data_IF_314777565220
#
_entry.id   IF_314777565220
#
_cell.length_a   1.000
_cell.length_b   1.000
_cell.length_c   1.000
_cell.angle_alpha   90.00
_cell.angle_beta   90.00
_cell.angle_gamma   90.00
#
_symmetry.space_group_name_H-M   'P 1'
#
loop_
_entity.id
_entity.type
_entity.pdbx_description
1 polymer ?
#
# COMPACT_ATOMS: atom_id res chain seq x y z
N UNK A 1 5.66 1.90 -3.66
CA UNK A 1 3.84 2.01 -2.78
C UNK A 1 2.83 1.17 -2.83
N UNK A 2 2.42 0.88 -4.02
CA UNK A 2 1.13 0.29 -4.66
C UNK A 2 1.54 -1.52 -4.80
N UNK A 3 2.59 -2.00 -4.39
CA UNK A 3 2.73 -3.32 -4.20
C UNK A 3 2.77 -3.48 -3.26
N UNK A 4 2.94 -2.87 -1.97
CA UNK A 4 2.43 -2.65 -0.73
C UNK A 4 1.44 -2.79 -0.23
N UNK A 5 0.79 -2.22 -1.14
CA UNK A 5 -0.52 -1.30 -0.80
C UNK A 5 -1.74 -2.44 -0.94
N UNK A 6 -1.54 -3.48 -1.92
CA UNK A 6 -1.98 -4.81 -2.72
C UNK A 6 -1.55 -5.67 -1.34
N UNK A 7 -0.54 -5.72 -0.94
CA UNK A 7 0.07 -6.92 -0.12
C UNK A 7 -0.77 -6.65 1.44
N UNK A 8 -1.45 -5.44 1.47
CA UNK A 8 -1.71 -5.22 2.69
C UNK A 8 -2.90 -5.72 2.94
N UNK A 9 -3.61 -4.96 1.46
CA UNK A 9 -4.97 -5.13 1.56
C UNK A 9 -5.36 -6.99 1.57
N UNK A 10 -4.41 -7.41 1.10
CA UNK A 10 -4.38 -8.87 0.58
C UNK A 10 -4.90 -9.69 2.23
N UNK A 11 -3.69 -9.06 2.91
CA UNK A 11 -3.69 -9.57 4.56
C UNK A 11 -4.80 -9.20 5.12
N UNK A 12 -5.41 -8.15 4.83
CA UNK A 12 -6.57 -7.81 5.62
C UNK A 12 -7.78 -8.46 5.20
N UNK A 13 -7.80 -8.98 3.83
CA UNK A 13 -9.29 -10.08 3.25
C UNK A 13 -8.84 -11.00 4.27
N UNK A 14 -7.69 -11.37 4.19
CA UNK A 14 -7.21 -13.06 4.93
C UNK A 14 -7.56 -13.09 6.70
N UNK A 15 -7.21 -11.74 7.31
CA UNK A 15 -7.76 -12.07 8.48
C UNK A 15 -8.92 -11.64 8.52
N UNK A 16 -10.12 -10.67 8.22
CA UNK A 16 -11.44 -10.79 7.78
C UNK A 16 -12.04 -12.24 7.74
N UNK A 17 -11.66 -13.17 7.46
CA UNK A 17 -12.21 -14.23 6.65
C UNK A 17 -11.77 -15.47 8.17
N UNK A 18 -10.72 -15.18 8.99
CA UNK A 18 -10.45 -16.12 10.19
C UNK A 18 -11.36 -15.86 11.48
N UNK A 19 -11.96 -14.56 11.09
CA UNK A 19 -13.29 -13.98 12.50
C UNK A 19 -14.22 -14.14 12.15
N UNK A 20 -14.37 -15.25 11.33
CA UNK A 20 -15.92 -15.71 11.26
C UNK A 20 -16.17 -16.59 12.31
N UNK A 21 -15.24 -17.26 13.41
CA UNK A 21 -15.74 -18.28 14.52
C UNK A 21 -15.02 -17.93 15.39
N UNK A 22 -14.37 -16.50 16.13
CA UNK A 22 -14.23 -16.53 17.44
C UNK A 22 -14.51 -15.07 17.65
N UNK A 23 -14.78 -14.32 18.59
CA UNK A 23 -15.46 -12.93 19.00
C UNK A 23 -14.84 -11.87 18.60
N UNK A 24 -15.11 -10.84 18.56
CA UNK A 24 -14.64 -9.29 17.80
C UNK A 24 -13.74 -8.83 18.50
N UNK A 25 -12.40 -9.48 18.21
CA UNK A 25 -11.56 -8.83 18.62
C UNK A 25 -10.95 -7.76 17.72
N UNK A 26 -11.18 -6.43 19.29
CA UNK A 26 -10.83 -5.11 18.41
C UNK A 26 -9.29 -5.03 17.91
N UNK A 27 -9.42 -4.73 16.59
CA UNK A 27 -8.37 -4.66 15.57
C UNK A 27 -7.17 -4.01 16.49
N UNK A 28 -5.89 -4.87 16.37
CA UNK A 28 -4.95 -3.64 16.72
C UNK A 28 -4.54 -2.48 16.15
N UNK A 29 -4.17 -1.54 17.09
CA UNK A 29 -3.14 -0.31 16.99
C UNK A 29 -2.68 -0.30 15.65
N UNK A 30 -1.72 -1.52 15.74
CA UNK A 30 -1.16 -1.95 14.53
C UNK A 30 -1.40 -1.93 13.03
N UNK A 31 -2.83 -2.63 13.07
CA UNK A 31 -3.65 -2.89 12.12
C UNK A 31 -4.35 -1.85 11.12
N UNK A 32 -5.03 -0.78 12.40
CA UNK A 32 -5.35 0.21 11.93
C UNK A 32 -4.35 1.24 11.02
N UNK A 33 -3.20 1.56 12.06
CA UNK A 33 -2.36 2.46 11.37
C UNK A 33 -2.06 2.24 9.94
N UNK A 34 -1.28 0.15 9.51
CA UNK A 34 -1.64 0.23 8.64
C UNK A 34 -1.72 -0.20 7.81
N UNK A 35 -3.51 -0.38 7.36
CA UNK A 35 -4.83 0.04 6.90
C UNK A 35 -5.07 1.66 6.39
N UNK A 36 -4.72 2.20 7.39
CA UNK A 36 -5.24 3.77 6.85
C UNK A 36 -3.96 4.03 5.99
N UNK A 37 -3.05 4.15 6.67
CA UNK A 37 -1.62 4.53 5.68
C UNK A 37 -1.51 4.28 4.23
N UNK A 38 -1.51 2.92 4.32
CA UNK A 38 -1.81 2.25 3.14
C UNK A 38 -2.40 2.60 2.18
N UNK A 39 -3.75 2.92 2.63
CA UNK A 39 -4.68 3.71 1.82
C UNK A 39 -4.72 5.34 1.18
N UNK A 40 -3.91 5.87 2.42
CA UNK A 40 -3.59 7.01 2.38
C UNK A 40 -2.85 7.30 1.27
N UNK A 41 -1.40 6.44 1.44
CA UNK A 41 -0.29 6.08 0.17
C UNK A 41 -1.10 5.67 -1.06
N UNK A 42 -1.90 4.88 -1.51
CA UNK A 42 -2.59 4.97 -2.52
C UNK A 42 -3.37 5.69 -2.90
N UNK A 43 -3.98 7.10 -2.12
CA UNK A 43 -4.91 8.13 -2.52
C UNK A 43 -4.07 9.18 -2.74
N UNK A 44 -2.60 9.23 -2.40
CA UNK A 44 -1.62 9.90 -2.69
C UNK A 44 -1.74 9.27 -4.59
N UNK A 45 -1.09 8.56 -4.51
CA UNK A 45 -0.61 8.27 -6.23
C UNK A 45 -1.49 8.18 -7.13
N UNK A 46 -2.91 7.93 -6.70
CA UNK A 46 -4.29 8.47 -7.39
C UNK A 46 -4.79 9.67 -7.79
N UNK A 47 -4.71 10.36 -6.90
CA UNK A 47 -5.30 11.75 -6.92
C UNK A 47 -4.68 13.02 -6.80
N UNK A 48 -3.28 12.48 -5.83
CA UNK A 48 -2.56 13.90 -5.62
C UNK A 48 -0.92 13.09 -5.87
N UNK A 49 -0.63 13.29 -6.68
CA UNK A 49 0.61 12.78 -7.14
C UNK A 49 1.55 13.59 -7.17
N UNK A 50 0.91 14.74 -7.78
CA UNK A 50 1.64 16.49 -6.85
C UNK A 50 2.61 16.01 -6.05
N UNK A 51 1.93 15.23 -4.87
CA UNK A 51 2.83 15.37 -3.71
C UNK A 51 3.67 14.72 -3.17
N UNK A 52 3.86 13.50 -4.42
CA UNK A 52 4.89 12.44 -4.35
C UNK A 52 6.21 13.03 -5.03
N UNK A 53 7.30 12.46 -4.41
CA UNK A 53 8.42 13.09 -5.11
C UNK A 53 8.93 12.15 -6.87
N UNK A 54 7.89 11.64 -7.04
CA UNK A 54 8.18 10.78 -8.16
C UNK A 54 7.38 11.19 -9.79
N UNK A 55 7.44 11.03 -10.32
CA UNK A 55 6.19 12.11 -12.34
C UNK A 55 5.29 11.59 -11.66
N UNK A 56 4.59 12.63 -11.85
CA UNK A 56 3.18 12.84 -11.51
C UNK A 56 2.38 11.74 -12.92
N UNK A 57 2.84 11.98 -14.07
CA UNK A 57 2.11 11.18 -15.44
C UNK A 57 2.66 9.96 -15.20
N UNK A 58 4.01 9.12 -14.52
CA UNK A 58 3.86 7.99 -14.65
C UNK A 58 3.11 7.56 -13.31
N UNK A 59 2.91 8.00 -12.15
CA UNK A 59 2.03 7.97 -11.01
C UNK A 59 0.80 7.79 -11.28
N UNK A 60 0.44 8.30 -12.25
CA UNK A 60 -0.94 8.35 -12.90
C UNK A 60 -1.14 7.19 -13.66
N UNK A 61 -1.03 7.02 -14.62
CA UNK A 61 -0.50 5.68 -15.19
C UNK A 61 -0.38 4.24 -15.14
N UNK A 62 0.94 4.18 -13.84
CA UNK A 62 1.16 3.24 -13.30
C UNK A 62 -0.54 2.86 -12.62
N UNK A 63 -1.00 3.72 -11.81
CA UNK A 63 -2.29 3.54 -11.05
C UNK A 63 -3.40 3.03 -11.93
N UNK A 64 -3.40 3.48 -12.88
CA UNK A 64 -4.36 3.06 -14.26
C UNK A 64 -4.26 1.97 -14.53
N UNK A 65 -3.15 1.42 -15.11
CA UNK A 65 -3.10 0.22 -15.44
C UNK A 65 -3.06 -0.69 -14.09
N UNK A 66 -2.68 -1.00 -12.72
CA UNK A 66 -2.37 -1.62 -12.06
C UNK A 66 -4.06 -1.59 -11.40
N UNK A 67 -4.93 -0.73 -11.47
CA UNK A 67 -6.44 -0.65 -11.06
C UNK A 67 -7.55 -1.15 -11.80
N UNK A 68 -7.25 -1.09 -13.52
CA UNK A 68 -7.31 -1.91 -14.58
C UNK A 68 -7.23 -3.39 -13.96
N UNK A 69 -6.13 -3.71 -13.96
CA UNK A 69 -6.04 -5.13 -13.94
C UNK A 69 -6.57 -5.67 -12.23
N UNK A 70 -7.00 -4.97 -11.10
CA UNK A 70 -7.45 -5.69 -10.17
C UNK A 70 -8.99 -5.62 -10.34
N UNK A 71 -9.31 -4.49 -11.29
CA UNK A 71 -11.16 -4.73 -11.04
C UNK A 71 -11.40 -6.00 -12.19
N UNK A 72 -10.84 -6.42 -13.24
CA UNK A 72 -10.71 -7.40 -14.07
C UNK A 72 -11.20 -8.77 -12.94
N UNK A 73 -9.79 -8.54 -12.09
CA UNK A 73 -9.61 -9.78 -11.07
C UNK A 73 -11.15 -9.67 -9.84
N UNK A 74 -11.22 -8.54 -9.68
CA UNK A 74 -12.43 -8.41 -8.77
C UNK A 74 -14.12 -9.13 -9.68
N UNK A 75 -14.26 -8.47 -10.80
CA UNK A 75 -15.54 -8.97 -11.87
C UNK A 75 -15.25 -10.50 -12.05
N UNK A 76 -13.98 -11.13 -12.33
CA UNK A 76 -14.02 -12.73 -12.79
C UNK A 76 -14.49 -12.84 -11.24
N UNK A 77 -13.69 -12.50 -9.82
CA UNK A 77 -14.50 -13.09 -8.53
C UNK A 77 -15.67 -13.38 -8.44
N UNK A 78 -16.64 -11.69 -8.74
CA UNK A 78 -18.27 -11.72 -8.43
C UNK A 78 -18.48 -12.75 -9.48
N UNK A 79 -17.97 -12.86 -10.41
CA UNK A 79 -18.64 -14.02 -11.36
C UNK A 79 -18.87 -15.59 -11.44
N UNK A 80 -17.85 -15.77 -10.81
CA UNK A 80 -17.46 -17.23 -10.58
C UNK A 80 -18.58 -17.55 -9.13
N UNK A 81 -19.44 -18.76 -9.56
CA UNK A 81 -20.21 -19.89 -8.51
C UNK A 81 -19.68 -20.76 -7.68
N UNK A 82 -18.06 -20.18 -7.81
CA UNK A 82 -17.82 -21.31 -6.80
C UNK A 82 -17.63 -21.27 -5.10
N UNK A 83 -18.02 -21.84 -4.46
CA UNK A 83 -18.03 -22.25 -2.82
C UNK A 83 -16.78 -22.04 -2.04
N UNK A 84 -16.19 -21.04 -2.85
CA UNK A 84 -14.76 -20.80 -1.82
C UNK A 84 -14.49 -19.74 -1.37
N UNK A 85 -13.52 -19.37 -0.05
CA UNK A 85 -13.16 -18.42 0.49
C UNK A 85 -12.65 -17.00 -0.22
N UNK A 86 -13.13 -16.06 0.03
CA UNK A 86 -12.84 -14.74 -0.84
C UNK A 86 -11.68 -14.58 -1.36
N UNK A 87 -10.77 -14.90 -0.46
CA UNK A 87 -9.06 -15.01 -0.59
C UNK A 87 -8.45 -15.91 -0.99
N UNK A 88 -9.06 -17.04 -1.10
CA UNK A 88 -8.49 -18.21 -1.95
C UNK A 88 -8.55 -18.07 -3.18
N UNK A 89 -10.37 -17.78 -3.71
CA UNK A 89 -10.98 -17.21 -4.71
C UNK A 89 -10.22 -16.05 -5.93
N UNK A 90 -9.79 -15.20 -4.95
CA UNK A 90 -8.46 -14.04 -5.49
C UNK A 90 -7.45 -14.50 -5.71
N UNK A 91 -7.00 -15.30 -4.78
CA UNK A 91 -5.65 -15.87 -5.33
C UNK A 91 -5.58 -16.52 -6.60
N UNK A 92 -6.54 -17.70 -6.45
CA UNK A 92 -6.74 -18.50 -7.86
C UNK A 92 -6.53 -17.60 -9.15
N UNK A 93 -7.44 -16.71 -9.48
CA UNK A 93 -8.08 -16.04 -10.09
C UNK A 93 -5.90 -14.93 -10.61
N UNK A 94 -5.31 -14.44 -9.59
CA UNK A 94 -4.74 -14.11 -9.52
C UNK A 94 -3.49 -15.20 -10.42
N UNK A 95 -3.61 -16.21 -10.45
CA UNK A 95 -2.19 -17.17 -10.60
C UNK A 95 -2.81 -17.38 -11.90
N UNK A 96 -3.70 -17.26 -12.62
CA UNK A 96 -4.91 -17.77 -14.02
C UNK A 96 -3.43 -17.75 -15.02
N UNK A 97 -2.70 -17.96 -15.82
CA UNK A 97 -1.71 -18.05 -17.15
C UNK A 97 -2.03 -17.04 -18.10
N UNK A 98 -3.32 -16.40 -18.00
CA UNK A 98 -3.35 -15.08 -18.86
C UNK A 98 -4.70 -14.38 -18.05
N UNK A 99 -5.13 -13.23 -18.12
CA UNK A 99 -3.84 -11.65 -19.35
C UNK A 99 -2.99 -11.10 -18.08
N UNK A 100 -1.89 -11.32 -18.90
CA UNK A 100 -0.58 -10.59 -17.93
C UNK A 100 -1.29 -9.39 -17.56
N UNK A 101 -1.28 -9.51 -16.05
CA UNK A 101 -1.27 -8.41 -15.10
C UNK A 101 -0.09 -7.84 -14.83
N UNK A 102 0.03 -6.71 -14.78
CA UNK A 102 0.94 -5.59 -14.21
C UNK A 102 1.67 -6.23 -13.35
N UNK A 103 2.93 -6.22 -13.68
CA UNK A 103 4.03 -6.71 -12.52
C UNK A 103 3.87 -6.08 -11.21
N UNK A 104 3.02 -4.79 -10.78
CA UNK A 104 3.26 -4.23 -9.79
C UNK A 104 1.83 -5.20 -8.84
N UNK A 105 1.29 -5.90 -9.54
CA UNK A 105 -0.04 -6.86 -9.32
C UNK A 105 0.41 -7.88 -9.11
N UNK A 106 0.85 -8.40 -9.89
CA UNK A 106 1.79 -9.73 -9.19
C UNK A 106 2.86 -9.79 -8.56
N UNK A 107 3.77 -8.84 -7.99
CA UNK A 107 4.66 -8.88 -6.73
C UNK A 107 3.79 -8.43 -5.48
N UNK A 108 2.59 -7.69 -6.09
CA UNK A 108 1.99 -7.21 -4.41
C UNK A 108 1.24 -8.17 -4.17
N UNK A 109 0.73 -9.20 -5.07
CA UNK A 109 -0.05 -10.67 -4.85
C UNK A 109 1.22 -11.57 -3.95
N UNK A 110 2.42 -11.99 -4.69
CA UNK A 110 3.46 -12.72 -4.19
C UNK A 110 3.63 -12.47 -2.42
N UNK A 111 3.65 -10.74 -2.64
CA UNK A 111 4.19 -10.39 -1.37
C UNK A 111 3.02 -10.50 -0.15
N UNK A 112 1.56 -10.39 -0.65
CA UNK A 112 0.62 -10.53 0.33
C UNK A 112 0.71 -11.86 0.79
N UNK A 113 0.82 -12.95 -0.09
CA UNK A 113 0.81 -14.58 0.44
C UNK A 113 2.17 -15.04 1.29
N UNK A 114 3.48 -13.99 0.71
CA UNK A 114 4.52 -14.41 1.74
C UNK A 114 4.03 -13.58 3.01
N UNK A 115 3.31 -12.53 3.37
CA UNK A 115 2.75 -11.50 4.76
C UNK A 115 1.82 -12.52 5.31
N UNK A 116 0.78 -13.56 4.83
CA UNK A 116 -0.02 -14.18 5.26
C UNK A 116 0.43 -15.79 5.92
N UNK A 117 1.55 -16.32 5.03
CA UNK A 117 2.16 -17.61 5.23
C UNK A 117 3.04 -17.07 6.33
N UNK A 118 3.50 -15.81 6.84
CA UNK A 118 4.54 -16.05 8.23
C UNK A 118 3.46 -15.66 9.13
N UNK A 119 2.34 -14.97 8.95
CA UNK A 119 1.34 -15.05 10.21
C UNK A 119 1.20 -16.23 10.56
N UNK A 120 0.54 -16.79 9.35
CA UNK A 120 0.12 -18.48 9.74
C UNK A 120 1.22 -19.45 10.53
N UNK A 121 2.23 -19.17 9.85
CA UNK A 121 3.47 -20.23 10.81
C UNK A 121 4.27 -19.84 11.58
N UNK A 122 4.16 -18.18 12.01
CA UNK A 122 4.80 -17.82 13.37
C UNK A 122 4.02 -17.63 14.58
N UNK A 123 2.48 -18.42 14.55
CA UNK A 123 1.82 -18.14 15.93
C UNK A 123 1.75 -16.77 15.92
N UNK A 124 1.95 -15.75 16.15
CA UNK A 124 1.59 -14.09 16.05
C UNK A 124 1.34 -13.69 15.14
N UNK A 125 -0.61 -13.38 15.39
CA UNK A 125 -1.29 -12.31 14.12
C UNK A 125 -1.40 -11.11 14.35
N UNK A 126 -0.07 -10.67 15.19
CA UNK A 126 -0.10 -9.92 15.35
C UNK A 126 1.03 -8.87 14.49
N UNK A 127 2.16 -9.88 14.49
CA UNK A 127 3.72 -9.71 13.89
C UNK A 127 3.97 -8.68 12.84
N UNK A 128 3.11 -9.53 11.82
CA UNK A 128 2.94 -8.83 10.28
C UNK A 128 2.18 -7.46 10.46
N UNK A 129 1.17 -7.08 10.94
CA UNK A 129 0.62 -5.88 11.35
C UNK A 129 1.50 -5.19 11.63
N UNK A 130 2.42 -5.21 13.20
CA UNK A 130 3.56 -4.65 13.54
C UNK A 130 4.47 -4.34 12.29
N UNK A 131 5.02 -5.44 11.75
CA UNK A 131 5.57 -4.90 10.83
C UNK A 131 5.08 -3.53 9.53
N UNK A 132 4.24 -3.79 9.62
CA UNK A 132 3.38 -3.36 8.01
C UNK A 132 3.08 -1.31 8.93
N UNK A 133 2.65 -1.48 10.22
CA UNK A 133 2.29 -0.10 10.73
C UNK A 133 4.04 0.61 10.78
N UNK A 134 4.69 0.12 10.70
CA UNK A 134 6.39 0.32 10.77
C UNK A 134 6.71 0.84 9.29
N UNK A 135 6.55 0.12 8.48
CA UNK A 135 6.49 0.56 7.13
C UNK A 135 6.25 1.00 6.83
N UNK A 136 4.65 1.36 6.82
CA UNK A 136 3.83 2.46 6.09
C UNK A 136 4.01 4.21 6.80
N UNK A 137 4.71 4.19 8.14
CA UNK A 137 5.31 5.21 8.58
C UNK A 137 6.36 5.79 8.18
N UNK A 138 7.40 4.80 8.29
CA UNK A 138 8.69 5.26 7.36
C UNK A 138 7.96 5.51 5.98
N UNK A 139 7.59 4.77 5.25
CA UNK A 139 6.93 5.37 4.09
C UNK A 139 6.33 6.57 3.76
N UNK A 140 5.37 7.08 4.62
CA UNK A 140 4.79 8.48 4.60
C UNK A 140 6.29 9.58 4.87
N UNK A 141 7.24 9.18 5.97
CA UNK A 141 8.28 9.71 6.24
C UNK A 141 9.51 9.78 5.01
N UNK A 142 9.56 9.14 4.26
CA UNK A 142 9.82 8.95 2.91
C UNK A 142 9.88 9.88 1.61
N UNK A 143 8.30 9.59 1.49
CA UNK A 143 7.97 10.29 0.13
C UNK A 143 7.52 11.73 0.79
N UNK A 144 7.21 12.38 1.80
CA UNK A 144 6.97 13.62 2.30
C UNK A 144 8.51 14.81 2.05
N UNK A 145 9.74 14.22 1.99
CA UNK A 145 9.91 15.22 1.29
C UNK A 145 10.10 15.52 -0.07
N UNK A 146 9.88 16.58 -0.36
CA UNK A 146 9.14 16.69 -2.12
C UNK A 146 10.25 18.14 -2.47
N UNK A 147 10.58 18.45 -3.72
CA UNK A 147 10.93 19.64 -4.18
C UNK A 147 9.57 20.31 -4.81
N UNK A 148 8.71 19.78 -4.76
CA UNK A 148 7.33 20.51 -5.46
C UNK A 148 6.71 20.98 -4.21
N UNK A 149 7.54 22.81 -3.84
CA UNK A 149 6.84 23.49 -3.17
C UNK A 149 5.35 23.81 -3.80
N UNK A 150 5.23 24.62 -4.86
CA UNK A 150 3.99 24.66 -5.32
C UNK A 150 2.60 23.99 -5.29
N UNK A 151 2.77 22.48 -5.20
CA UNK A 151 1.86 21.04 -4.72
C UNK A 151 1.44 21.62 -3.66
N UNK A 152 2.51 21.11 -2.86
CA UNK A 152 2.44 21.82 -1.16
C UNK A 152 1.70 23.16 -1.10
N UNK A 153 1.74 24.39 -1.29
CA UNK A 153 1.16 25.20 -1.23
C UNK A 153 0.03 24.87 -1.78
N UNK A 154 -0.63 24.24 -2.77
CA UNK A 154 -1.61 24.15 -3.27
C UNK A 154 -2.63 23.27 -2.39
N UNK A 155 -2.07 22.33 -1.80
CA UNK A 155 -2.78 21.61 -1.21
C UNK A 155 -2.93 22.21 1.00
N UNK A 156 -2.28 23.01 0.58
CA UNK A 156 -2.63 23.89 1.99
C UNK A 156 -4.04 24.88 1.87
N UNK A 157 -4.04 25.44 0.79
CA UNK A 157 -4.68 26.28 0.25
C UNK A 157 -6.55 25.83 -0.14
N UNK A 158 -6.10 23.98 -0.04
CA UNK A 158 -7.21 23.08 -0.08
C UNK A 158 -7.92 22.83 1.07
N UNK A 159 -7.11 23.31 2.37
CA UNK A 159 -7.20 22.19 3.55
C UNK A 159 -6.58 21.73 4.10
N UNK A 160 -5.03 21.25 3.96
CA UNK A 160 -4.38 20.98 4.12
C UNK A 160 -4.34 19.44 3.67
N UNK A 161 -3.14 18.79 3.85
CA UNK A 161 -3.07 17.20 3.09
C UNK A 161 -1.80 17.10 4.65
N UNK A 162 -1.97 15.61 4.62
CA UNK A 162 -1.35 14.66 6.52
C UNK A 162 0.18 15.23 5.71
N UNK A 163 0.61 14.53 4.07
CA UNK A 163 1.91 14.55 4.06
C UNK A 163 2.67 16.00 3.43
N UNK A 164 1.60 17.11 3.73
CA UNK A 164 2.33 18.55 3.41
C UNK A 164 1.94 19.06 4.96
N UNK A 165 1.77 18.44 6.12
CA UNK A 165 1.89 18.47 7.34
C UNK A 165 3.32 18.19 7.65
N UNK A 166 3.41 16.58 7.23
CA UNK A 166 4.85 16.04 7.31
C UNK A 166 5.91 16.25 6.88
N UNK A 167 5.59 17.15 5.63
CA UNK A 167 7.33 17.88 4.76
C UNK A 167 7.13 19.07 5.71
N UNK A 168 6.41 19.68 6.20
CA UNK A 168 6.94 20.95 6.61
C UNK A 168 7.69 21.07 7.39
N UNK A 169 7.36 19.83 8.91
CA UNK A 169 8.01 19.44 9.87
C UNK A 169 9.52 19.03 9.69
N UNK A 170 9.32 18.48 8.64
CA UNK A 170 10.82 17.86 8.24
C UNK A 170 11.51 19.23 7.79
N UNK A 171 11.19 19.90 6.48
CA UNK A 171 11.98 20.83 6.70
C UNK A 171 12.10 22.08 7.15
N UNK A 172 11.43 21.80 8.87
CA UNK A 172 12.08 22.79 10.22
C UNK A 172 13.16 21.81 10.43
N UNK A 173 13.40 21.14 10.27
CA UNK A 173 14.66 20.21 11.44
C UNK A 173 15.49 19.80 10.18
N UNK A 174 15.61 20.85 8.63
CA UNK A 174 16.16 20.70 7.45
C UNK A 174 16.63 19.24 6.61
N UNK A 175 15.35 18.51 6.99
CA UNK A 175 15.52 17.43 6.40
C UNK A 175 14.24 17.65 4.98
N UNK A 176 14.89 18.44 3.77
CA UNK A 176 14.50 18.88 2.46
C UNK A 176 14.17 17.95 0.92
N UNK A 177 15.17 16.93 1.77
CA UNK A 177 15.25 15.87 0.07
C UNK A 177 15.47 14.28 0.92
N UNK A 178 15.36 13.21 -0.19
CA UNK A 178 15.17 11.97 0.18
C UNK A 178 16.45 11.53 0.40
N UNK A 179 17.51 10.48 0.73
CA UNK A 179 18.50 9.99 0.81
C UNK A 179 18.51 9.77 -0.66
N UNK A 180 19.96 10.05 -1.07
CA UNK A 180 20.01 9.96 -2.36
C UNK A 180 20.55 8.27 -2.56
N UNK A 181 20.33 7.55 -3.73
CA UNK A 181 20.90 6.09 -3.88
C UNK A 181 22.28 6.09 -4.00
N UNK A 182 23.55 7.12 -3.87
CA UNK A 182 24.25 7.41 -4.62
C UNK A 182 25.10 7.76 -3.10
N UNK A 183 25.38 7.25 -2.54
CA UNK A 183 26.64 6.91 -1.24
C UNK A 183 26.87 6.02 -1.56
N UNK A 184 27.78 5.32 -1.94
CA UNK A 184 27.91 4.14 -1.72
C UNK A 184 29.23 3.91 -2.96
N UNK A 185 30.31 4.65 -2.50
CA UNK A 185 31.46 4.75 -3.61
C UNK A 185 32.12 5.83 -2.83
N UNK A 186 33.47 5.74 -2.02
CA UNK A 186 34.44 6.03 -2.19
C UNK A 186 34.81 6.99 -0.64
N UNK A 187 35.15 5.78 -0.11
CA UNK A 187 36.84 5.91 0.75
C UNK A 187 37.22 4.58 1.46
#
# INVERSE_FOLDING_TARGET
MLTWHIATSILEMRQAQGQGQQHPHRLSDDMIVATHLSRYCAYLVAYMPELLPDDDEWCKSLYKAVKKDCTRVLDAQVASAEATTRYNKLLSLLQEPEPKHHVVLINGVKLGEQLVNKLLQQGEPTAAWKFLSGFWSQMILYIAPSDNLKGHAEAIARGGELITLVWALLMNVGIDRRPSSAEGDGV
#
